data_IF_034271201151
#
_entry.id   IF_034271201151
#
_cell.length_a   1.000
_cell.length_b   1.000
_cell.length_c   1.000
_cell.angle_alpha   90.00
_cell.angle_beta   90.00
_cell.angle_gamma   90.00
#
_symmetry.space_group_name_H-M   'P 1'
#
loop_
_entity.id
_entity.type
_entity.pdbx_description
1 polymer ?
#
# COMPACT_ATOMS: atom_id res chain seq x y z
N UNK A 1 -17.36 -28.13 -32.32
CA UNK A 1 -17.43 -27.30 -31.38
C UNK A 1 -16.28 -25.90 -31.35
N UNK A 2 -16.37 -25.28 -31.37
CA UNK A 2 -15.46 -23.73 -31.49
C UNK A 2 -14.38 -23.60 -31.52
N UNK A 3 -13.09 -24.03 -31.67
CA UNK A 3 -12.02 -23.69 -31.51
C UNK A 3 -11.76 -21.75 -31.08
N UNK A 4 -11.34 -21.53 -30.42
CA UNK A 4 -11.84 -19.86 -29.95
C UNK A 4 -10.52 -19.48 -31.16
N UNK A 5 -10.59 -18.43 -32.02
CA UNK A 5 -9.91 -18.12 -32.51
C UNK A 5 -8.40 -16.71 -32.22
N UNK A 6 -8.96 -16.69 -30.82
CA UNK A 6 -7.98 -15.56 -29.63
C UNK A 6 -7.00 -16.64 -29.46
N UNK A 7 -7.15 -17.86 -28.89
CA UNK A 7 -6.02 -18.51 -28.33
C UNK A 7 -4.98 -18.96 -29.47
N UNK A 8 -5.78 -19.46 -30.90
CA UNK A 8 -4.16 -19.74 -32.09
C UNK A 8 -3.80 -18.17 -32.24
N UNK A 9 -4.06 -17.33 -32.08
CA UNK A 9 -3.12 -15.71 -32.42
C UNK A 9 -2.21 -15.79 -31.55
N UNK A 10 -2.57 -15.81 -29.76
CA UNK A 10 -1.86 -15.56 -29.17
C UNK A 10 -0.30 -16.64 -28.68
N UNK A 11 -0.84 -17.84 -29.00
CA UNK A 11 0.35 -18.74 -29.08
C UNK A 11 1.22 -18.73 -30.15
N UNK A 12 0.57 -18.42 -31.32
CA UNK A 12 1.81 -17.20 -32.45
C UNK A 12 2.46 -15.86 -32.36
N UNK A 13 1.83 -15.24 -31.20
CA UNK A 13 2.62 -14.08 -30.46
C UNK A 13 3.92 -14.53 -29.75
N UNK A 14 3.21 -15.27 -28.96
CA UNK A 14 4.54 -16.02 -27.87
C UNK A 14 5.66 -16.30 -28.83
N UNK A 15 5.65 -17.16 -29.59
CA UNK A 15 6.87 -18.09 -31.00
C UNK A 15 7.27 -16.67 -31.12
N UNK A 16 6.48 -15.75 -31.68
CA UNK A 16 7.20 -14.93 -32.31
C UNK A 16 8.21 -13.81 -31.42
N UNK A 17 8.13 -13.79 -30.07
CA UNK A 17 8.90 -12.98 -29.45
C UNK A 17 9.83 -13.64 -28.63
N UNK A 18 10.06 -15.02 -28.60
CA UNK A 18 11.09 -15.92 -27.68
C UNK A 18 11.10 -17.30 -28.43
N UNK A 19 11.97 -16.94 -29.56
CA UNK A 19 12.38 -18.14 -30.29
C UNK A 19 13.03 -19.53 -29.71
N UNK A 20 13.85 -18.84 -28.92
CA UNK A 20 15.02 -19.62 -27.44
C UNK A 20 14.14 -20.85 -26.95
N UNK A 21 12.82 -20.81 -26.85
CA UNK A 21 11.96 -21.59 -26.33
C UNK A 21 11.57 -22.73 -27.08
N UNK A 22 11.32 -22.51 -28.41
CA UNK A 22 10.58 -23.66 -29.14
C UNK A 22 11.49 -24.52 -30.15
N UNK A 23 12.91 -24.89 -29.60
CA UNK A 23 13.62 -25.66 -30.22
C UNK A 23 13.73 -27.31 -29.70
N UNK A 24 12.91 -27.68 -28.97
CA UNK A 24 12.52 -28.49 -28.12
C UNK A 24 11.12 -29.60 -28.42
N UNK A 25 10.33 -28.98 -29.21
CA UNK A 25 9.14 -29.56 -29.01
C UNK A 25 8.51 -30.58 -30.54
N UNK A 26 9.65 -31.56 -30.30
CA UNK A 26 9.27 -32.61 -31.27
C UNK A 26 9.48 -33.54 -30.65
N UNK A 27 8.68 -34.30 -29.49
CA UNK A 27 8.93 -35.66 -28.60
C UNK A 27 9.40 -35.56 -27.54
N UNK A 28 8.04 -34.93 -26.35
CA UNK A 28 7.27 -35.49 -25.20
C UNK A 28 5.91 -35.83 -25.02
N UNK A 29 5.63 -36.18 -25.04
CA UNK A 29 4.28 -36.80 -24.76
C UNK A 29 4.49 -36.50 -23.06
N UNK A 30 3.95 -36.10 -22.10
CA UNK A 30 3.25 -36.63 -20.90
C UNK A 30 4.34 -35.78 -19.83
N UNK A 31 4.40 -34.77 -19.26
CA UNK A 31 4.46 -34.50 -18.02
C UNK A 31 4.44 -33.41 -17.04
N UNK A 32 3.48 -33.10 -16.20
CA UNK A 32 3.24 -32.10 -15.39
C UNK A 32 3.00 -31.06 -15.90
N UNK A 33 1.52 -30.19 -16.20
CA UNK A 33 0.83 -29.59 -15.77
C UNK A 33 0.26 -28.61 -15.11
N UNK A 34 1.15 -28.61 -13.89
CA UNK A 34 0.80 -27.91 -13.14
C UNK A 34 1.72 -26.37 -12.79
N UNK A 35 2.53 -26.11 -13.70
CA UNK A 35 3.40 -25.09 -13.40
C UNK A 35 2.78 -23.83 -14.13
N UNK A 36 2.26 -24.02 -15.37
CA UNK A 36 2.21 -22.84 -16.44
C UNK A 36 0.48 -22.68 -16.07
N UNK A 37 -0.32 -23.48 -15.06
CA UNK A 37 -1.64 -22.73 -14.94
C UNK A 37 -1.18 -22.25 -13.39
N UNK A 38 -0.66 -22.62 -12.07
CA UNK A 38 -0.55 -21.57 -11.22
C UNK A 38 0.68 -20.23 -11.94
N UNK A 39 1.31 -19.97 -12.69
CA UNK A 39 1.78 -18.85 -12.94
C UNK A 39 0.63 -18.52 -13.44
N UNK A 40 -0.34 -18.52 -14.22
CA UNK A 40 -0.86 -17.75 -14.87
C UNK A 40 -2.55 -17.17 -14.06
N UNK A 41 -2.36 -18.26 -12.41
CA UNK A 41 -3.62 -17.48 -11.78
C UNK A 41 -2.78 -16.72 -11.20
N UNK A 42 -1.75 -16.76 -11.15
CA UNK A 42 -0.77 -15.88 -9.90
C UNK A 42 -0.23 -14.15 -10.84
N UNK A 43 -0.59 -14.63 -12.42
CA UNK A 43 -0.56 -13.12 -12.69
C UNK A 43 -1.85 -12.87 -12.96
N UNK A 44 -2.88 -13.25 -12.91
CA UNK A 44 -4.47 -12.81 -12.76
C UNK A 44 -4.62 -12.16 -11.53
N UNK A 45 -3.76 -12.65 -10.92
CA UNK A 45 -4.31 -12.63 -9.42
C UNK A 45 -3.52 -11.14 -9.11
N UNK A 46 -1.93 -11.38 -9.51
CA UNK A 46 -1.40 -10.00 -9.44
C UNK A 46 -1.85 -8.89 -9.96
N UNK A 47 -2.22 -8.91 -11.37
CA UNK A 47 -3.24 -7.82 -11.61
C UNK A 47 -4.33 -7.34 -11.46
N UNK A 48 -5.29 -8.27 -10.77
CA UNK A 48 -6.25 -7.69 -9.60
C UNK A 48 -5.66 -7.06 -8.72
N UNK A 49 -4.59 -7.57 -8.40
CA UNK A 49 -4.02 -7.31 -6.63
C UNK A 49 -3.26 -5.46 -6.75
N UNK A 50 -2.40 -5.50 -8.04
CA UNK A 50 -1.41 -4.47 -7.64
C UNK A 50 -2.28 -2.83 -8.24
N UNK A 51 -3.63 -3.86 -8.67
CA UNK A 51 -4.71 -2.23 -9.02
C UNK A 51 -5.38 -1.87 -7.55
N UNK A 52 -5.39 -3.00 -6.51
CA UNK A 52 -5.71 -2.91 -5.52
C UNK A 52 -5.43 -2.89 -4.13
N UNK A 53 -4.24 -2.95 -4.04
CA UNK A 53 -3.51 -2.48 -2.63
C UNK A 53 -2.58 -1.80 -2.83
N UNK A 54 -2.38 -0.88 -3.72
CA UNK A 54 -1.35 0.40 -3.84
C UNK A 54 -2.00 1.26 -2.39
N UNK A 55 -3.12 1.62 -2.00
CA UNK A 55 -3.82 1.75 -1.14
C UNK A 55 -4.65 0.72 -0.23
N UNK A 56 -3.56 0.07 0.90
CA UNK A 56 -4.59 -0.37 1.78
C UNK A 56 -3.60 -1.00 3.01
N UNK A 57 -3.60 0.52 3.94
CA UNK A 57 -3.17 0.19 5.44
C UNK A 57 -4.37 1.12 6.16
N UNK A 58 -5.24 0.84 5.54
CA UNK A 58 -7.34 1.21 6.01
C UNK A 58 -7.76 0.58 5.70
N UNK A 59 -8.09 -0.83 5.31
CA UNK A 59 -9.40 -1.31 5.37
C UNK A 59 -10.74 -1.42 6.20
N UNK A 60 -11.57 -0.51 6.21
CA UNK A 60 -13.27 -1.16 7.01
C UNK A 60 -13.52 -1.76 5.81
N UNK A 61 -13.80 -2.83 6.07
CA UNK A 61 -14.71 -4.18 5.44
C UNK A 61 -15.85 -3.81 4.96
N UNK A 62 -16.09 -2.53 4.40
CA UNK A 62 -17.32 -1.87 3.72
C UNK A 62 -17.86 -2.95 3.00
N UNK A 63 -18.94 -3.31 3.01
CA UNK A 63 -20.16 -4.39 2.49
C UNK A 63 -20.53 -3.78 0.87
N UNK A 64 -20.23 -5.04 0.09
CA UNK A 64 -20.78 -4.75 -1.25
C UNK A 64 -21.98 -4.42 -1.88
N UNK A 65 -22.45 -3.20 -1.19
CA UNK A 65 -23.97 -2.56 -1.99
C UNK A 65 -23.26 -1.08 -2.19
N UNK A 66 -22.27 -0.77 -3.86
CA UNK A 66 -22.19 0.31 -4.16
C UNK A 66 -23.66 1.06 -4.53
N UNK A 67 -24.38 1.70 -3.83
CA UNK A 67 -25.55 2.77 -3.95
C UNK A 67 -24.58 3.88 -4.26
N UNK A 68 -25.12 4.68 -5.32
CA UNK A 68 -24.40 6.18 -5.70
C UNK A 68 -24.90 7.31 -5.13
N UNK A 69 -25.39 6.86 -3.77
CA UNK A 69 -25.98 7.91 -2.75
C UNK A 69 -25.23 8.28 -1.71
N UNK A 70 -23.85 7.66 -1.40
CA UNK A 70 -23.06 7.22 -0.67
C UNK A 70 -21.89 8.14 -0.49
N UNK A 71 -21.51 8.54 -1.68
CA UNK A 71 -20.76 9.83 -2.31
C UNK A 71 -20.76 10.76 -2.24
N UNK A 72 -21.99 11.51 -2.38
CA UNK A 72 -22.43 12.80 -2.46
C UNK A 72 -22.59 13.35 -0.96
N UNK A 73 -23.00 12.55 -0.34
CA UNK A 73 -23.26 12.83 1.50
C UNK A 73 -21.71 13.19 1.99
N UNK A 74 -21.14 11.80 1.90
CA UNK A 74 -19.64 12.32 2.14
C UNK A 74 -19.02 13.26 2.04
N UNK A 75 -19.06 14.19 0.75
CA UNK A 75 -18.69 15.06 -0.35
C UNK A 75 -19.21 16.72 1.19
N UNK A 76 -20.79 16.26 0.93
CA UNK A 76 -21.60 17.27 1.72
C UNK A 76 -21.12 17.61 2.95
N UNK A 77 -20.93 16.33 3.60
CA UNK A 77 -20.55 16.45 4.96
C UNK A 77 -18.57 17.04 5.26
N UNK A 78 -18.11 16.72 4.23
CA UNK A 78 -16.47 17.03 4.13
C UNK A 78 -16.80 18.68 3.72
N UNK A 79 -17.60 19.19 3.08
CA UNK A 79 -17.71 20.48 2.64
C UNK A 79 -18.08 21.62 3.96
N UNK A 80 -19.31 20.80 4.36
CA UNK A 80 -19.60 21.36 5.96
C UNK A 80 -18.30 21.69 7.26
N UNK A 81 -17.79 20.60 7.01
CA UNK A 81 -16.53 20.56 7.97
C UNK A 81 -15.37 21.35 7.39
N UNK A 82 -15.08 21.52 6.18
CA UNK A 82 -14.49 22.40 5.85
C UNK A 82 -14.58 23.95 6.20
N UNK A 83 -15.72 23.83 6.16
CA UNK A 83 -15.74 25.10 6.32
C UNK A 83 -16.29 25.62 7.73
N UNK A 84 -16.77 24.86 8.46
CA UNK A 84 -16.59 25.28 10.07
C UNK A 84 -15.06 25.02 10.25
N UNK A 85 -14.30 24.13 9.73
CA UNK A 85 -12.69 25.16 10.28
C UNK A 85 -12.35 25.88 9.69
N UNK A 86 -12.73 26.50 8.49
CA UNK A 86 -12.09 27.95 7.81
C UNK A 86 -12.65 29.45 8.65
N UNK A 87 -14.05 29.03 9.00
CA UNK A 87 -14.74 29.80 10.16
C UNK A 87 -14.29 29.96 11.42
N UNK A 88 -13.68 28.88 12.12
CA UNK A 88 -12.76 28.89 13.55
C UNK A 88 -11.48 29.01 13.07
N UNK A 89 -10.73 29.62 12.27
CA UNK A 89 -9.36 30.40 11.76
C UNK A 89 -9.88 31.54 11.51
N UNK A 90 -10.84 32.09 11.09
CA UNK A 90 -11.17 34.04 11.28
C UNK A 90 -11.60 33.57 12.57
N UNK A 91 -12.36 33.39 13.52
CA UNK A 91 -12.89 33.47 14.78
C UNK A 91 -12.43 33.48 16.05
N UNK A 92 -10.90 32.38 15.33
CA UNK A 92 -10.03 32.55 16.70
C UNK A 92 -10.30 31.23 17.48
N UNK A 93 -11.02 30.28 17.52
CA UNK A 93 -11.82 29.35 17.79
C UNK A 93 -10.75 28.34 18.58
N UNK A 94 -11.38 27.64 19.81
CA UNK A 94 -10.72 26.86 20.66
C UNK A 94 -10.44 25.24 20.04
N UNK A 95 -9.22 25.22 20.40
CA UNK A 95 -7.70 24.23 19.67
C UNK A 95 -8.17 23.24 19.36
N UNK A 96 -9.39 22.50 20.58
CA UNK A 96 -9.78 21.26 20.32
C UNK A 96 -11.06 20.58 19.29
N UNK A 97 -11.87 21.19 19.31
CA UNK A 97 -12.70 20.95 18.08
C UNK A 97 -11.86 21.82 16.84
N UNK A 98 -10.96 22.29 16.70
CA UNK A 98 -10.03 22.27 15.60
C UNK A 98 -9.07 20.93 15.48
N UNK A 99 -8.65 20.70 16.29
CA UNK A 99 -8.14 18.89 16.00
C UNK A 99 -8.94 17.87 15.55
N UNK A 100 -10.07 17.74 15.97
CA UNK A 100 -11.18 16.88 15.21
C UNK A 100 -11.60 16.83 13.73
N UNK A 101 -11.82 18.35 13.53
CA UNK A 101 -11.95 18.81 12.69
C UNK A 101 -10.88 18.61 10.98
N UNK A 102 -9.39 18.77 11.93
CA UNK A 102 -8.22 18.71 11.07
C UNK A 102 -7.94 16.74 10.46
N UNK A 103 -8.52 16.18 11.97
CA UNK A 103 -7.79 14.45 11.73
C UNK A 103 -9.16 14.13 10.02
N UNK A 104 -10.36 14.38 10.56
CA UNK A 104 -11.63 14.20 9.45
C UNK A 104 -11.08 15.07 8.20
N UNK A 105 -10.61 16.37 7.70
CA UNK A 105 -10.17 16.77 6.40
C UNK A 105 -8.76 15.95 6.32
N UNK A 106 -7.64 15.72 7.09
CA UNK A 106 -6.82 14.95 6.42
C UNK A 106 -7.08 13.79 5.66
N UNK A 107 -7.98 12.91 6.53
CA UNK A 107 -8.58 11.59 5.83
C UNK A 107 -8.92 11.44 4.89
N UNK A 108 -10.08 12.59 4.87
CA UNK A 108 -10.79 12.89 2.95
C UNK A 108 -9.62 13.20 1.89
N UNK A 109 -9.12 13.91 2.35
CA UNK A 109 -8.33 13.97 0.99
C UNK A 109 -6.82 12.90 0.86
N UNK A 110 -6.52 12.28 1.61
CA UNK A 110 -5.98 10.79 2.10
C UNK A 110 -6.85 10.12 0.91
N UNK A 111 -7.82 9.64 1.32
CA UNK A 111 -8.96 8.67 0.70
C UNK A 111 -9.60 9.18 -1.08
N UNK A 112 -9.32 11.05 -1.04
CA UNK A 112 -9.78 11.34 -2.35
C UNK A 112 -8.08 11.18 -3.33
N UNK A 113 -6.83 10.82 -2.86
CA UNK A 113 -5.82 10.81 -3.42
C UNK A 113 -5.18 12.26 -3.40
N UNK A 114 -5.94 13.25 -2.61
CA UNK A 114 -5.26 14.41 -3.05
C UNK A 114 -4.01 14.59 -1.70
N UNK A 115 -3.19 14.01 -1.90
CA UNK A 115 -1.68 14.00 -0.67
C UNK A 115 -1.25 15.21 -0.51
N UNK A 116 -1.00 16.67 -1.84
CA UNK A 116 -0.54 17.70 -1.00
C UNK A 116 -1.11 18.65 -0.42
N UNK A 117 -2.75 18.61 -0.61
CA UNK A 117 -3.32 18.94 0.39
C UNK A 117 -3.28 18.40 1.17
N UNK A 118 -3.86 17.47 1.65
CA UNK A 118 -3.60 15.77 2.83
C UNK A 118 -2.32 16.87 3.92
N UNK A 119 -1.09 16.98 3.09
CA UNK A 119 -0.05 17.27 3.44
C UNK A 119 -0.11 18.68 4.51
N UNK A 120 -0.64 19.07 3.93
CA UNK A 120 -1.19 20.74 3.96
C UNK A 120 -1.47 20.76 5.66
N UNK A 121 -2.78 20.15 5.92
CA UNK A 121 -3.44 19.88 7.01
C UNK A 121 -2.85 19.15 7.89
N UNK A 122 -2.11 17.83 7.61
CA UNK A 122 -1.13 17.31 9.02
C UNK A 122 -0.10 18.02 9.48
N UNK A 123 0.45 18.95 8.69
CA UNK A 123 1.40 19.88 9.03
C UNK A 123 0.76 20.74 9.93
N UNK A 124 -0.18 21.81 10.12
CA UNK A 124 -1.45 22.49 10.82
C UNK A 124 -1.26 20.85 11.81
N UNK A 125 -2.11 20.21 11.77
CA UNK A 125 -2.24 19.13 13.07
C UNK A 125 -1.13 19.18 13.78
N UNK A 126 0.04 18.29 13.36
CA UNK A 126 1.72 18.66 13.87
C UNK A 126 2.00 19.68 14.62
N UNK A 127 1.70 20.85 14.41
CA UNK A 127 2.03 22.19 15.00
C UNK A 127 1.47 22.72 16.00
N UNK A 128 0.29 21.53 16.18
CA UNK A 128 -1.01 22.21 17.71
C UNK A 128 -0.37 20.63 18.65
N UNK A 129 0.00 19.07 17.94
CA UNK A 129 0.40 18.00 18.54
C UNK A 129 1.60 17.79 17.94
N UNK A 130 2.72 18.36 18.28
CA UNK A 130 3.63 17.70 17.93
C UNK A 130 4.58 16.65 18.44
N UNK A 131 3.33 16.07 19.80
CA UNK A 131 4.18 14.77 20.11
C UNK A 131 3.62 13.44 20.28
N UNK A 132 2.35 13.64 18.73
CA UNK A 132 1.47 12.55 18.31
C UNK A 132 2.43 12.00 17.78
N UNK A 133 2.13 10.32 17.90
CA UNK A 133 3.02 9.27 17.03
C UNK A 133 2.88 8.99 15.67
N UNK A 134 1.07 9.19 15.62
CA UNK A 134 0.17 8.62 14.87
C UNK A 134 0.15 10.02 13.57
N UNK A 135 0.11 11.30 14.16
CA UNK A 135 0.47 12.38 12.87
C UNK A 135 1.77 12.35 12.33
N UNK A 136 2.78 11.83 13.03
CA UNK A 136 3.80 11.48 12.28
C UNK A 136 3.93 10.66 11.23
N UNK A 137 2.92 9.56 11.77
CA UNK A 137 2.67 8.43 10.60
C UNK A 137 1.55 8.83 9.67
N UNK A 138 0.77 9.60 10.19
CA UNK A 138 -0.09 10.20 8.58
C UNK A 138 0.85 11.15 7.67
N UNK A 139 1.46 11.59 8.29
CA UNK A 139 2.63 12.21 7.43
C UNK A 139 3.29 11.34 6.84
N UNK A 140 4.04 10.58 7.23
CA UNK A 140 4.70 10.10 6.44
C UNK A 140 4.10 9.09 5.23
N UNK A 141 3.00 8.89 5.92
CA UNK A 141 2.22 7.58 4.83
C UNK A 141 1.86 8.58 3.21
N UNK A 142 1.63 10.20 3.77
CA UNK A 142 0.99 11.03 2.86
C UNK A 142 2.32 11.41 2.31
N UNK A 143 3.56 11.13 2.42
CA UNK A 143 4.95 11.70 1.63
C UNK A 143 5.46 10.46 1.13
N UNK A 144 5.26 9.41 1.36
CA UNK A 144 5.26 8.10 0.65
C UNK A 144 4.76 7.97 -0.27
N UNK A 145 3.42 8.41 -0.10
CA UNK A 145 2.69 8.28 -1.49
C UNK A 145 2.73 9.48 -2.47
N UNK A 146 3.51 10.58 -2.05
CA UNK A 146 4.31 11.78 -3.15
C UNK A 146 5.53 11.61 -3.37
N UNK A 147 5.84 10.07 -3.56
CA UNK A 147 6.99 9.34 -3.70
C UNK A 147 8.23 10.40 -2.72
N UNK A 148 8.00 11.01 -1.77
CA UNK A 148 9.17 11.89 -0.97
C UNK A 148 9.55 10.49 -0.03
N UNK A 149 10.38 9.78 -0.47
CA UNK A 149 10.92 8.58 0.19
C UNK A 149 11.84 9.38 1.30
N UNK A 150 12.95 10.02 1.33
CA UNK A 150 13.67 10.24 2.30
C UNK A 150 12.97 11.22 3.31
N UNK A 151 12.13 11.80 3.21
CA UNK A 151 10.66 12.96 3.99
C UNK A 151 10.39 12.00 5.06
N UNK A 152 9.86 10.74 4.17
CA UNK A 152 9.03 9.76 4.55
C UNK A 152 9.54 9.19 5.64
N UNK A 153 10.67 8.65 5.38
CA UNK A 153 11.54 7.79 6.72
C UNK A 153 11.59 9.11 8.32
N UNK A 154 12.34 9.87 7.61
CA UNK A 154 12.09 11.18 9.05
C UNK A 154 11.25 11.40 10.06
N UNK A 155 9.83 10.74 8.78
CA UNK A 155 8.62 11.07 9.54
C UNK A 155 7.87 9.85 11.06
N UNK A 156 8.72 8.55 9.90
CA UNK A 156 8.97 7.04 10.61
C UNK A 156 9.20 7.67 11.91
N UNK A 157 10.72 7.75 11.39
CA UNK A 157 11.93 7.54 12.92
C UNK A 157 11.12 8.39 13.38
N UNK A 158 11.08 9.52 13.63
CA UNK A 158 10.21 10.49 14.25
C UNK A 158 9.11 9.68 15.28
N UNK A 159 7.84 8.88 14.68
CA UNK A 159 6.94 8.41 15.13
C UNK A 159 7.52 7.25 15.93
N UNK A 160 8.39 6.37 15.49
CA UNK A 160 9.15 5.05 16.23
C UNK A 160 9.89 6.04 17.65
N UNK A 161 10.01 7.01 17.26
CA UNK A 161 11.02 7.68 18.58
C UNK A 161 9.96 7.95 20.10
N UNK A 162 8.60 8.16 19.66
CA UNK A 162 7.16 8.38 20.59
C UNK A 162 6.71 6.77 20.73
N UNK A 163 6.22 5.97 19.61
CA UNK A 163 6.21 4.44 19.70
C UNK A 163 6.86 3.61 19.60
N UNK A 164 8.16 3.21 19.98
CA UNK A 164 9.12 2.25 19.35
C UNK A 164 8.47 0.86 19.14
N UNK A 165 7.32 0.35 19.79
CA UNK A 165 6.77 -0.88 19.93
C UNK A 165 5.14 -1.08 18.42
N UNK A 166 5.58 0.06 17.88
CA UNK A 166 4.29 -0.38 16.64
C UNK A 166 5.10 -0.82 15.82
N UNK A 167 4.09 -2.07 15.03
CA UNK A 167 4.60 -2.89 13.90
C UNK A 167 3.90 -2.59 12.59
N UNK A 168 3.43 -1.65 12.74
CA UNK A 168 2.57 -0.78 11.53
C UNK A 168 3.51 0.44 11.31
N UNK A 169 4.54 1.27 11.80
CA UNK A 169 5.29 2.23 11.82
C UNK A 169 6.08 1.65 11.24
N UNK A 170 6.70 -0.03 11.39
CA UNK A 170 8.11 -0.57 11.44
C UNK A 170 7.62 -0.73 9.76
N UNK A 171 6.44 -2.11 9.65
CA UNK A 171 6.19 -1.92 8.00
C UNK A 171 5.78 -1.25 7.22
N UNK A 172 5.31 0.22 7.70
CA UNK A 172 5.58 1.17 6.36
C UNK A 172 6.65 2.01 6.31
N UNK A 173 7.44 1.74 7.41
CA UNK A 173 8.91 2.20 6.79
C UNK A 173 9.88 1.37 6.39
N UNK A 174 9.18 -0.42 6.30
CA UNK A 174 10.03 -1.42 5.49
C UNK A 174 9.80 -1.05 4.20
N UNK A 175 8.47 -0.81 3.70
CA UNK A 175 7.95 -0.47 2.47
C UNK A 175 8.66 0.71 1.47
N UNK A 176 8.59 1.93 2.51
CA UNK A 176 9.24 3.30 2.17
C UNK A 176 10.45 2.90 1.97
N UNK A 177 11.36 2.17 2.22
CA UNK A 177 13.04 1.23 2.15
C UNK A 177 12.82 0.46 0.88
N UNK A 178 11.95 -0.51 0.96
CA UNK A 178 12.31 -1.69 -0.46
C UNK A 178 11.52 -0.39 -1.59
N UNK A 179 10.78 0.43 -1.75
CA UNK A 179 10.79 1.34 -2.57
C UNK A 179 11.69 2.11 -3.06
N UNK A 180 12.59 2.73 -2.18
CA UNK A 180 14.18 3.19 -2.02
C UNK A 180 15.09 2.30 -2.76
N UNK A 181 14.54 0.98 -3.10
CA UNK A 181 15.84 -0.40 -3.20
C UNK A 181 16.66 -0.74 -2.09
N UNK A 182 16.61 0.21 -0.78
CA UNK A 182 17.20 -0.58 0.72
C UNK A 182 16.73 -1.49 1.00
N UNK A 183 16.65 -3.11 0.53
CA UNK A 183 16.50 -4.06 0.30
C UNK A 183 16.48 -4.56 1.98
N UNK A 184 17.78 -4.52 2.78
CA UNK A 184 18.62 -4.81 4.28
C UNK A 184 17.80 -4.59 4.89
N UNK A 185 17.66 -2.70 4.89
CA UNK A 185 17.27 -2.01 5.81
C UNK A 185 15.67 -2.32 6.13
N UNK A 186 14.60 -2.75 4.88
CA UNK A 186 13.40 -3.39 4.73
C UNK A 186 13.25 -4.47 5.38
N UNK A 187 14.24 -5.11 5.23
CA UNK A 187 13.89 -6.48 5.69
C UNK A 187 13.92 -6.16 6.77
N UNK A 188 15.04 -5.92 7.90
CA UNK A 188 15.29 -5.46 9.23
C UNK A 188 14.12 -4.86 10.01
N UNK A 189 13.35 -4.08 9.34
CA UNK A 189 11.69 -3.27 9.51
C UNK A 189 10.76 -4.37 9.73
N UNK A 190 10.55 -5.05 8.96
CA UNK A 190 9.97 -6.60 8.57
C UNK A 190 10.20 -7.29 9.47
N UNK A 191 11.75 -7.67 10.00
CA UNK A 191 12.32 -8.65 11.10
C UNK A 191 11.88 -7.88 12.52
N UNK A 192 11.29 -6.79 12.80
CA UNK A 192 11.05 -6.07 14.06
C UNK A 192 9.98 -6.34 14.12
N UNK A 193 9.41 -6.02 13.18
CA UNK A 193 7.57 -5.94 13.16
C UNK A 193 7.12 -7.51 13.77
N UNK A 194 7.65 -8.32 13.08
CA UNK A 194 7.25 -9.80 13.45
C UNK A 194 7.84 -10.31 14.53
N UNK A 195 9.20 -9.65 15.58
CA UNK A 195 9.47 -9.46 16.80
C UNK A 195 8.57 -8.75 17.63
N UNK A 196 7.51 -8.22 17.49
CA UNK A 196 6.64 -7.73 18.19
C UNK A 196 5.24 -8.47 17.73
N UNK A 197 4.84 -8.31 16.70
CA UNK A 197 3.78 -9.37 15.92
C UNK A 197 3.91 -10.27 15.50
N UNK A 198 4.46 -11.59 15.80
CA UNK A 198 4.97 -13.26 14.80
C UNK A 198 4.00 -13.21 13.81
N UNK A 199 2.79 -12.83 13.87
CA UNK A 199 1.30 -13.15 12.84
C UNK A 199 0.97 -12.07 12.18
N UNK A 200 1.59 -10.95 12.46
CA UNK A 200 1.33 -10.26 11.69
C UNK A 200 1.62 -10.50 9.87
N UNK A 201 -0.15 -10.18 8.89
CA UNK A 201 0.02 -10.93 7.57
C UNK A 201 0.59 -9.94 6.73
N UNK A 202 0.76 -9.04 6.78
CA UNK A 202 1.12 -7.47 6.57
C UNK A 202 3.12 -8.15 6.04
N UNK A 203 3.32 -7.42 7.74
CA UNK A 203 4.82 -7.69 7.59
C UNK A 203 5.13 -8.90 6.93
N UNK A 204 4.43 -10.32 6.77
CA UNK A 204 5.11 -11.33 6.65
C UNK A 204 4.89 -11.21 4.92
N UNK A 205 3.42 -10.51 4.57
CA UNK A 205 3.37 -10.75 3.11
C UNK A 205 4.71 -9.46 2.51
N UNK A 206 4.71 -8.35 3.21
CA UNK A 206 5.70 -7.04 2.52
C UNK A 206 7.16 -8.13 2.80
N UNK A 207 7.82 -8.58 3.77
CA UNK A 207 8.95 -9.22 3.45
C UNK A 207 9.30 -10.73 2.71
N UNK A 208 8.03 -10.90 2.44
CA UNK A 208 8.39 -12.05 1.44
C UNK A 208 8.44 -11.58 0.00
N UNK A 209 7.63 -10.89 -0.19
CA UNK A 209 7.76 -9.67 -1.82
C UNK A 209 9.39 -9.18 -1.74
N UNK A 210 9.84 -8.53 -0.94
CA UNK A 210 10.60 -8.06 -0.82
C UNK A 210 12.12 -8.99 -1.31
N UNK A 211 11.87 -10.35 -0.15
CA UNK A 211 12.65 -10.96 -0.79
C UNK A 211 12.80 -11.88 -2.00
N UNK A 212 11.51 -11.41 -2.75
CA UNK A 212 11.32 -12.24 -3.78
C UNK A 212 12.22 -11.14 -5.07
N UNK A 213 12.20 -9.75 -4.84
CA UNK A 213 12.79 -8.48 -5.71
C UNK A 213 14.13 -8.75 -5.65
N UNK A 214 14.46 -9.13 -4.15
CA UNK A 214 15.82 -9.38 -3.55
C UNK A 214 16.63 -10.61 -4.16
N UNK A 215 15.89 -11.52 -5.73
CA UNK A 215 16.17 -13.04 -5.88
C UNK A 215 16.48 -14.01 -4.69
N UNK A 216 16.07 -13.60 -3.43
CA UNK A 216 16.30 -14.81 -2.37
C UNK A 216 14.85 -15.68 -2.23
N UNK A 217 14.72 -16.66 -3.22
CA UNK A 217 13.48 -17.44 -3.35
C UNK A 217 13.28 -18.50 -2.42
N UNK A 218 14.42 -19.37 -1.89
CA UNK A 218 14.71 -19.81 -1.06
C UNK A 218 13.99 -19.61 0.70
N UNK A 219 14.17 -18.17 0.84
CA UNK A 219 13.71 -17.31 2.14
C UNK A 219 12.37 -16.95 1.46
N UNK A 220 12.12 -16.71 0.67
CA UNK A 220 11.06 -16.42 0.49
C UNK A 220 9.69 -17.04 0.70
N UNK A 221 10.51 -18.79 0.34
CA UNK A 221 9.21 -19.89 0.28
C UNK A 221 9.01 -20.43 1.82
N UNK A 222 10.44 -19.88 2.46
CA UNK A 222 10.16 -19.86 3.83
C UNK A 222 9.12 -19.68 4.71
N UNK A 223 8.40 -18.03 4.19
CA UNK A 223 7.85 -17.11 4.71
C UNK A 223 6.17 -17.41 4.67
N UNK A 224 5.66 -17.77 3.27
CA UNK A 224 4.48 -18.26 2.69
C UNK A 224 4.61 -19.71 2.66
N UNK A 225 5.28 -20.39 3.73
CA UNK A 225 4.69 -22.07 3.97
C UNK A 225 4.02 -22.53 5.03
#
# INVERSE_FOLDING_TARGET
MIGNPVFSLFILHLCTKFPHLCSSVANVTCCSAPFLLTSFRIFLYLESYSKRERVMGILDFGSFDDEPEDDQRKKEHFEEELKKYQDMLKNGGSNITSIEALEEIVGFYFDNEKYAEALHFVTQLLAIMPYSAENWQRKGLILSNLFKYDEALECYDRALSLNPVDPELLINKGITLDDLGQTEEALACFDRALEIDPSNDEALFNKGITLEKAGRYEDAIQIFR
#
